data_IF_880374477600
#
_entry.id   IF_880374477600
#
_cell.length_a   1.000
_cell.length_b   1.000
_cell.length_c   1.000
_cell.angle_alpha   90.00
_cell.angle_beta   90.00
_cell.angle_gamma   90.00
#
_symmetry.space_group_name_H-M   'P 1'
#
loop_
_entity.id
_entity.type
_entity.pdbx_description
1 polymer ?
#
# COMPACT_ATOMS: atom_id res chain seq x y z
N UNK A 1 -22.75 -1.58 1.55
CA UNK A 1 -21.25 -1.27 2.69
C UNK A 1 -20.17 -1.30 1.09
N UNK A 2 -18.65 -0.71 1.60
CA UNK A 2 -18.25 -0.67 0.29
C UNK A 2 -16.59 -0.81 0.52
N UNK A 3 -15.90 -1.34 0.51
CA UNK A 3 -14.59 -2.51 0.44
C UNK A 3 -13.58 -1.41 -0.54
N UNK A 4 -12.73 -0.89 -0.53
CA UNK A 4 -11.60 -0.21 -0.61
C UNK A 4 -10.42 -1.07 -0.86
N UNK A 5 -9.96 -1.15 -2.42
CA UNK A 5 -8.45 -1.73 -2.01
C UNK A 5 -7.41 -0.39 -1.73
N UNK A 6 -7.90 0.71 -1.89
CA UNK A 6 -6.73 1.42 -1.51
C UNK A 6 -6.76 1.91 -0.02
N UNK A 7 -7.84 1.36 1.05
CA UNK A 7 -7.97 1.40 2.22
C UNK A 7 -6.48 1.59 3.05
N UNK A 8 -6.16 0.44 2.84
CA UNK A 8 -4.93 -0.12 3.79
C UNK A 8 -3.82 0.73 3.23
N UNK A 9 -3.36 1.35 2.40
CA UNK A 9 -2.25 1.88 1.59
C UNK A 9 -2.66 3.30 2.16
N UNK A 10 -3.69 3.93 2.89
CA UNK A 10 -3.87 5.37 3.46
C UNK A 10 -2.64 5.90 4.15
N UNK A 11 -2.20 4.58 5.28
CA UNK A 11 -1.14 4.47 6.20
C UNK A 11 0.46 5.19 5.64
N UNK A 12 0.50 5.03 3.82
CA UNK A 12 1.94 5.71 3.65
C UNK A 12 2.08 7.08 3.98
N UNK A 13 3.49 7.50 4.72
CA UNK A 13 4.02 8.19 4.95
C UNK A 13 4.27 9.69 3.29
N UNK A 14 3.89 10.78 3.13
CA UNK A 14 4.00 11.91 2.75
C UNK A 14 5.38 11.38 1.44
N UNK A 15 6.43 11.16 2.06
CA UNK A 15 7.29 10.61 1.12
C UNK A 15 7.63 9.38 0.17
N UNK A 16 6.33 8.45 0.85
CA UNK A 16 6.05 7.47 -0.38
C UNK A 16 4.35 7.62 -0.75
N UNK A 17 3.68 8.49 -0.83
CA UNK A 17 2.70 8.83 -1.65
C UNK A 17 2.51 10.28 -2.67
N UNK A 18 3.66 10.83 -2.19
CA UNK A 18 3.60 11.75 -3.06
C UNK A 18 4.64 11.61 -4.63
N UNK A 19 4.46 12.19 -5.65
CA UNK A 19 5.15 12.33 -7.10
C UNK A 19 6.24 13.01 -6.83
N UNK A 20 7.36 13.25 -7.28
CA UNK A 20 7.98 14.11 -7.91
C UNK A 20 7.36 15.25 -8.86
N UNK A 21 6.17 15.70 -8.42
CA UNK A 21 5.90 16.74 -9.65
C UNK A 21 5.26 17.63 -8.81
N UNK A 22 4.88 19.11 -9.29
CA UNK A 22 4.64 20.25 -8.56
C UNK A 22 3.47 19.93 -7.43
N UNK A 23 4.16 20.37 -6.67
CA UNK A 23 2.77 19.67 -5.33
C UNK A 23 1.46 20.82 -5.79
N UNK A 24 1.00 21.72 -6.49
CA UNK A 24 -0.09 22.17 -6.72
C UNK A 24 -0.75 20.93 -7.61
N UNK A 25 -0.63 20.29 -8.20
CA UNK A 25 -0.80 18.72 -8.61
C UNK A 25 -2.01 17.90 -7.40
N UNK A 26 -0.97 18.03 -6.20
CA UNK A 26 -1.30 17.68 -5.41
C UNK A 26 -2.29 17.44 -4.56
N UNK A 27 -2.12 19.10 -4.06
CA UNK A 27 -3.11 19.71 -3.75
C UNK A 27 -4.26 20.35 -3.90
N UNK A 28 -4.05 20.24 -5.57
CA UNK A 28 -5.69 20.55 -5.98
C UNK A 28 -6.42 19.85 -6.59
N UNK A 29 -5.15 18.44 -7.05
CA UNK A 29 -6.23 17.55 -7.70
C UNK A 29 -6.04 15.91 -7.00
N UNK A 30 -5.35 16.20 -6.00
CA UNK A 30 -5.13 14.90 -5.07
C UNK A 30 -4.41 13.87 -5.43
N UNK A 31 -3.47 14.26 -6.85
CA UNK A 31 -2.43 13.67 -7.20
C UNK A 31 -1.55 13.22 -6.55
N UNK A 32 -1.36 11.72 -6.19
CA UNK A 32 -0.86 10.67 -5.55
C UNK A 32 -0.82 9.23 -5.86
N UNK A 33 0.02 8.84 -4.69
CA UNK A 33 -0.10 7.04 -4.83
C UNK A 33 -1.18 6.91 -4.37
N UNK A 34 -2.31 6.01 -4.40
CA UNK A 34 -3.51 5.82 -3.69
C UNK A 34 -2.91 3.94 -3.79
N UNK A 35 -2.18 3.15 -4.11
CA UNK A 35 -2.09 1.88 -4.39
C UNK A 35 -3.63 1.20 -5.27
N UNK A 36 -3.08 -0.31 -4.88
CA UNK A 36 -4.35 -1.24 -4.96
C UNK A 36 -4.10 -2.82 -4.71
N UNK A 37 -5.43 -4.14 -4.65
CA UNK A 37 -4.70 -4.90 -3.54
C UNK A 37 -4.50 -4.03 -2.45
N UNK A 38 -5.30 -3.51 -2.02
CA UNK A 38 -4.92 -3.34 -0.09
C UNK A 38 -5.57 -4.46 0.47
N UNK A 39 -6.99 -4.93 -0.10
CA UNK A 39 -7.74 -5.59 1.27
C UNK A 39 -6.52 -7.37 1.05
N UNK A 40 -5.97 -7.98 -0.53
CA UNK A 40 -5.30 -8.98 0.13
C UNK A 40 -3.66 -8.56 0.86
N UNK A 41 -3.58 -7.49 0.78
CA UNK A 41 -2.47 -7.19 1.87
C UNK A 41 -2.36 -7.26 2.62
N UNK A 42 -3.66 -6.43 3.51
CA UNK A 42 -4.00 -6.59 4.52
C UNK A 42 -4.03 -8.19 4.99
N UNK A 43 -4.31 -8.56 4.84
CA UNK A 43 -5.13 -10.27 4.80
C UNK A 43 -3.71 -10.92 4.77
N UNK A 44 -3.02 -11.12 4.10
CA UNK A 44 -1.59 -11.89 4.10
C UNK A 44 -0.63 -11.13 4.68
N UNK A 45 -0.79 -10.10 5.23
CA UNK A 45 0.10 -9.32 6.40
C UNK A 45 -0.67 -10.13 7.76
N UNK A 46 -2.15 -10.48 8.20
CA UNK A 46 -2.23 -10.73 8.93
C UNK A 46 -1.77 -11.82 9.39
N UNK A 47 -2.24 -12.93 7.95
CA UNK A 47 -1.65 -14.70 8.26
C UNK A 47 -0.51 -14.51 8.57
N UNK A 48 0.78 -14.12 7.60
CA UNK A 48 2.46 -13.68 7.71
C UNK A 48 2.32 -13.84 9.20
N UNK A 49 1.76 -13.01 9.76
CA UNK A 49 2.22 -12.47 11.67
C UNK A 49 1.76 -13.92 12.46
N UNK A 50 0.92 -14.25 12.35
CA UNK A 50 -0.20 -15.05 12.96
C UNK A 50 1.37 -16.40 12.66
N UNK A 51 2.17 -16.76 11.33
CA UNK A 51 2.30 -17.60 11.05
C UNK A 51 3.81 -17.75 11.72
N UNK A 52 4.50 -16.38 11.83
CA UNK A 52 5.50 -16.34 12.44
C UNK A 52 5.52 -16.00 13.95
N UNK A 53 4.14 -16.32 14.43
CA UNK A 53 3.90 -16.00 15.95
C UNK A 53 3.97 -15.01 16.72
N UNK A 54 4.31 -13.20 15.58
CA UNK A 54 4.03 -12.43 16.22
C UNK A 54 3.11 -11.49 16.16
N UNK A 55 2.78 -10.70 16.96
CA UNK A 55 1.90 -9.42 16.80
C UNK A 55 1.93 -9.03 15.57
N UNK A 56 0.73 -8.00 14.82
CA UNK A 56 0.47 -7.50 13.63
C UNK A 56 0.98 -6.50 13.74
N UNK A 57 0.78 -6.20 14.15
CA UNK A 57 1.66 -4.44 15.29
C UNK A 57 3.32 -4.35 14.73
N UNK A 58 3.77 -5.43 15.24
CA UNK A 58 5.22 -5.79 15.82
C UNK A 58 5.76 -6.43 14.24
N UNK A 59 5.27 -6.44 13.15
CA UNK A 59 5.93 -7.63 11.85
C UNK A 59 5.91 -6.33 11.10
N UNK A 60 7.14 -6.45 10.38
CA UNK A 60 7.23 -5.53 8.88
C UNK A 60 7.90 -6.87 7.99
N UNK A 61 7.00 -6.95 6.62
CA UNK A 61 7.04 -7.81 5.80
C UNK A 61 7.31 -7.14 3.91
N UNK A 62 8.19 -7.64 3.28
CA UNK A 62 7.41 -6.98 1.93
C UNK A 62 6.81 -8.38 1.37
N UNK A 63 5.65 -8.04 0.79
CA UNK A 63 4.29 -8.20 0.22
C UNK A 63 4.24 -8.51 -1.25
N UNK A 64 4.87 -9.68 -2.06
CA UNK A 64 4.62 -9.53 -3.70
C UNK A 64 2.82 -10.27 -4.06
N UNK A 65 2.05 -9.19 -4.38
CA UNK A 65 1.00 -10.01 -4.94
C UNK A 65 0.95 -10.31 -6.39
N UNK A 66 0.92 -11.27 -6.87
CA UNK A 66 1.82 -11.60 -8.66
C UNK A 66 -0.06 -12.61 -9.14
N UNK A 67 -0.31 -11.46 -9.96
CA UNK A 67 -1.49 -12.29 -10.42
C UNK A 67 -1.99 -11.51 -11.78
N UNK A 68 -3.21 -11.23 -11.93
CA UNK A 68 -3.72 -10.40 -13.52
C UNK A 68 -3.43 -9.10 -13.85
N UNK A 69 -2.94 -8.54 -12.28
CA UNK A 69 -2.10 -7.12 -12.20
C UNK A 69 -1.13 -7.60 -10.52
N UNK A 70 0.24 -7.32 -11.41
CA UNK A 70 0.70 -7.55 -9.75
C UNK A 70 1.39 -5.97 -9.27
N UNK A 71 1.95 -6.35 -8.06
CA UNK A 71 2.39 -5.03 -7.22
C UNK A 71 3.29 -5.78 -5.87
N UNK A 72 3.89 -4.56 -5.48
CA UNK A 72 4.53 -5.43 -4.02
C UNK A 72 4.51 -4.01 -3.07
N UNK A 73 4.29 -4.72 -1.81
CA UNK A 73 4.04 -3.55 -0.83
C UNK A 73 4.79 -4.04 0.11
N UNK A 74 5.47 -2.58 0.94
CA UNK A 74 6.10 -3.14 2.23
C UNK A 74 5.41 -2.18 3.25
N UNK A 75 5.91 -3.00 4.25
CA UNK A 75 4.56 -3.34 5.42
C UNK A 75 5.81 -3.21 6.75
N UNK A 76 5.31 -1.98 7.55
CA UNK A 76 6.14 -1.84 8.57
C UNK A 76 5.11 -2.06 9.83
N UNK A 77 5.23 -2.32 10.83
CA UNK A 77 4.61 -2.87 11.94
C UNK A 77 3.24 -2.72 11.75
N UNK A 78 3.03 -3.29 10.84
CA UNK A 78 1.66 -4.20 10.12
C UNK A 78 0.77 -2.77 9.36
N UNK A 79 1.35 -1.78 9.22
CA UNK A 79 1.13 -0.78 8.38
C UNK A 79 2.05 -0.76 7.09
N UNK A 80 0.89 -0.33 5.43
CA UNK A 80 1.59 -0.01 4.57
C UNK A 80 2.53 1.28 4.55
N UNK A 81 3.62 0.89 4.56
CA UNK A 81 5.30 1.94 4.27
C UNK A 81 5.25 2.49 2.91
N UNK A 82 5.02 1.72 2.15
CA UNK A 82 4.97 1.62 0.33
C UNK A 82 4.38 0.76 -0.80
N UNK A 83 4.13 1.21 -1.89
CA UNK A 83 3.77 0.22 -2.79
C UNK A 83 3.97 0.96 -3.98
N UNK A 84 3.97 -0.33 -5.16
CA UNK A 84 4.47 -0.34 -6.49
C UNK A 84 3.51 -0.02 -7.11
N UNK A 85 2.19 0.18 -6.71
CA UNK A 85 1.04 0.79 -7.72
C UNK A 85 0.81 2.26 -6.93
N UNK A 86 0.51 3.21 -8.72
CA UNK A 86 0.33 4.72 -8.18
C UNK A 86 -0.96 5.13 -7.93
N UNK A 87 -1.20 5.53 -8.67
CA UNK A 87 -2.45 6.94 -8.88
C UNK A 87 -3.74 6.07 -9.41
N UNK A 88 -3.13 4.28 -10.68
CA UNK A 88 -3.91 4.12 -11.13
C UNK A 88 -2.95 2.70 -11.07
N UNK A 89 -3.67 1.51 -11.51
CA UNK A 89 -2.98 0.25 -11.02
C UNK A 89 -1.28 -0.10 -11.75
N UNK A 90 -1.52 0.82 -13.26
CA UNK A 90 -0.38 0.63 -14.02
C UNK A 90 1.14 0.74 -13.74
N UNK A 91 1.13 2.08 -12.80
CA UNK A 91 2.34 2.17 -12.59
C UNK A 91 2.44 3.45 -11.16
N UNK A 92 3.67 3.13 -10.34
CA UNK A 92 3.52 4.24 -9.52
C UNK A 92 4.19 5.54 -9.74
N UNK A 93 4.83 5.68 -10.91
CA UNK A 93 5.73 6.85 -11.99
C UNK A 93 4.57 7.07 -12.64
#
# INVERSE_FOLDING_TARGET
>A
MAVFDTSFHQTMPEKAYLYAVPMKLYRENSLRRYGMHGTSYRFVAEEAAKMLGKPADETSLVIAHLGNGASISAIRNGKCADTSMGLTRWKAW
#
